data_IF_416742542930
#
_entry.id   IF_416742542930
#
_cell.length_a   1.000
_cell.length_b   1.000
_cell.length_c   1.000
_cell.angle_alpha   90.00
_cell.angle_beta   90.00
_cell.angle_gamma   90.00
#
_symmetry.space_group_name_H-M   'P 1'
#
loop_
_entity.id
_entity.type
_entity.pdbx_description
1 polymer ?
#
# COMPACT_ATOMS: atom_id res chain seq x y z
N UNK A 1 -15.74 -1.59 -23.79
CA UNK A 1 -16.00 -2.20 -22.33
C UNK A 1 -16.59 -3.71 -22.40
N UNK A 2 -17.62 -3.85 -23.74
CA UNK A 2 -17.42 -5.38 -23.95
C UNK A 2 -17.04 -6.31 -23.97
N UNK A 3 -15.67 -6.09 -23.87
CA UNK A 3 -14.49 -7.14 -24.03
C UNK A 3 -13.88 -7.82 -22.70
N UNK A 4 -14.62 -6.84 -21.32
CA UNK A 4 -14.06 -6.99 -20.27
C UNK A 4 -14.41 -8.13 -19.93
N UNK A 5 -14.02 -9.06 -18.76
CA UNK A 5 -14.33 -10.39 -18.07
C UNK A 5 -14.28 -10.48 -16.53
N UNK A 6 -15.52 -11.36 -16.01
CA UNK A 6 -15.82 -11.08 -14.99
C UNK A 6 -14.86 -11.66 -13.70
N UNK A 7 -14.58 -10.52 -12.58
CA UNK A 7 -13.62 -11.24 -11.97
C UNK A 7 -11.73 -10.81 -12.36
N UNK A 8 -11.72 -10.04 -13.58
CA UNK A 8 -10.52 -9.55 -14.29
C UNK A 8 -10.35 -8.61 -13.65
N UNK A 9 -8.74 -8.15 -13.73
CA UNK A 9 -8.33 -7.11 -13.07
C UNK A 9 -7.77 -5.87 -14.26
N UNK A 10 -8.38 -5.07 -14.81
CA UNK A 10 -7.83 -3.94 -15.97
C UNK A 10 -7.32 -2.79 -15.88
N UNK A 11 -6.53 -1.87 -15.95
CA UNK A 11 -6.03 -0.53 -15.55
C UNK A 11 -7.10 0.53 -16.79
N UNK A 12 -7.35 1.26 -16.19
CA UNK A 12 -8.58 1.99 -16.59
C UNK A 12 -7.43 3.27 -17.58
N UNK A 13 -8.03 3.01 -18.69
CA UNK A 13 -7.85 3.94 -19.64
C UNK A 13 -8.55 4.19 -20.19
N UNK A 14 -8.31 6.11 -20.30
CA UNK A 14 -9.80 7.32 -20.80
C UNK A 14 -9.44 7.96 -22.17
N UNK A 15 -10.45 8.25 -22.85
CA UNK A 15 -10.27 9.18 -23.83
C UNK A 15 -11.09 9.78 -24.11
N UNK A 16 -10.87 11.57 -23.21
CA UNK A 16 -11.95 12.91 -23.17
C UNK A 16 -12.93 13.11 -25.01
N UNK A 17 -14.28 13.47 -24.59
CA UNK A 17 -14.95 14.05 -26.04
C UNK A 17 -14.79 15.51 -25.27
N UNK A 18 -15.17 15.96 -26.55
CA UNK A 18 -15.48 17.31 -26.59
C UNK A 18 -14.02 18.38 -26.54
N UNK A 19 -13.04 17.90 -27.13
CA UNK A 19 -11.89 18.69 -26.63
C UNK A 19 -10.48 18.85 -25.93
N UNK A 20 -10.92 17.62 -24.53
CA UNK A 20 -9.92 18.01 -23.61
C UNK A 20 -9.11 17.18 -24.50
N UNK A 21 -7.62 17.28 -23.91
CA UNK A 21 -6.44 16.96 -24.31
C UNK A 21 -5.90 15.67 -23.95
N UNK A 22 -7.04 14.72 -23.50
CA UNK A 22 -6.96 13.12 -22.60
C UNK A 22 -6.77 12.26 -24.08
N UNK A 23 -6.23 11.62 -24.50
CA UNK A 23 -6.63 10.48 -25.73
C UNK A 23 -5.40 9.63 -25.07
N UNK A 24 -6.60 8.29 -24.89
CA UNK A 24 -5.76 6.97 -24.41
C UNK A 24 -4.88 7.39 -23.37
N UNK A 25 -5.52 8.70 -22.65
CA UNK A 25 -4.77 8.42 -21.45
C UNK A 25 -4.97 7.30 -20.05
N UNK A 26 -3.60 6.87 -19.93
CA UNK A 26 -3.26 6.12 -18.69
C UNK A 26 -3.57 6.37 -17.85
N UNK A 27 -4.77 6.42 -16.86
CA UNK A 27 -5.29 6.79 -15.41
C UNK A 27 -4.29 6.71 -14.19
N UNK A 28 -3.52 5.07 -14.39
CA UNK A 28 -2.66 4.22 -13.36
C UNK A 28 -3.82 3.49 -12.04
N UNK A 29 -5.13 4.00 -12.33
CA UNK A 29 -5.86 2.54 -12.05
C UNK A 29 -6.49 1.53 -12.56
N UNK A 30 -6.26 0.55 -11.51
CA UNK A 30 -6.64 -0.64 -11.67
C UNK A 30 -8.11 -0.85 -11.31
N UNK A 31 -8.80 -1.42 -11.95
CA UNK A 31 -10.55 -1.73 -11.38
C UNK A 31 -10.14 -3.31 -11.54
N UNK A 32 -10.90 -3.58 -11.12
CA UNK A 32 -11.51 -4.92 -10.68
C UNK A 32 -13.44 -4.91 -11.75
N UNK A 33 -13.51 -6.00 -12.54
CA UNK A 33 -14.54 -5.94 -12.87
C UNK A 33 -15.93 -7.27 -12.03
N UNK A 34 -16.75 -6.60 -11.21
CA UNK A 34 -17.23 -7.89 -10.41
C UNK A 34 -18.58 -8.51 -11.26
N UNK A 35 -18.98 -7.91 -11.64
CA UNK A 35 -19.89 -8.78 -12.89
C UNK A 35 -20.01 -7.82 -14.21
N UNK A 36 -20.80 -8.32 -15.07
CA UNK A 36 -21.06 -7.49 -16.41
C UNK A 36 -22.08 -7.02 -16.74
N UNK A 37 -23.33 -7.61 -15.71
CA UNK A 37 -24.58 -7.14 -15.66
C UNK A 37 -25.25 -7.22 -14.29
N UNK A 38 -26.19 -5.49 -14.06
CA UNK A 38 -26.81 -5.34 -12.73
C UNK A 38 -28.42 -5.58 -12.80
N UNK A 39 -28.47 -6.89 -11.94
CA UNK A 39 -29.66 -7.45 -12.14
C UNK A 39 -30.52 -6.79 -11.78
N UNK A 40 -30.26 -6.12 -10.42
CA UNK A 40 -31.45 -5.20 -9.84
C UNK A 40 -32.03 -4.16 -10.87
N UNK A 41 -31.23 -3.83 -11.48
CA UNK A 41 -31.65 -2.61 -12.58
C UNK A 41 -31.59 -2.93 -13.96
N UNK A 42 -31.32 -4.16 -14.38
CA UNK A 42 -31.65 -4.29 -15.55
C UNK A 42 -31.01 -4.20 -16.57
N UNK A 43 -29.67 -3.76 -16.09
CA UNK A 43 -28.73 -3.40 -17.00
C UNK A 43 -27.03 -3.82 -17.52
N UNK A 44 -27.05 -4.54 -18.76
CA UNK A 44 -26.09 -5.05 -19.21
C UNK A 44 -25.05 -3.86 -19.20
N UNK A 45 -24.31 -3.05 -18.59
CA UNK A 45 -23.25 -2.63 -17.71
C UNK A 45 -22.06 -3.53 -16.69
N UNK A 46 -20.86 -3.62 -17.63
CA UNK A 46 -20.04 -4.21 -16.37
C UNK A 46 -20.08 -3.14 -15.02
N UNK A 47 -20.26 -3.96 -13.79
CA UNK A 47 -19.88 -3.03 -12.62
C UNK A 47 -18.65 -3.71 -12.05
N UNK A 48 -18.10 -2.40 -11.81
CA UNK A 48 -16.62 -2.31 -11.37
C UNK A 48 -16.18 -1.46 -9.83
N UNK A 49 -15.12 -2.10 -9.58
CA UNK A 49 -14.98 -1.61 -8.04
C UNK A 49 -13.41 -1.58 -8.46
N UNK A 50 -12.54 -0.22 -7.58
CA UNK A 50 -11.58 0.15 -7.52
C UNK A 50 -10.38 -1.11 -6.89
N UNK A 51 -9.36 -1.46 -7.64
CA UNK A 51 -8.59 -2.08 -7.30
C UNK A 51 -7.47 -1.77 -6.34
N UNK A 52 -6.36 -0.96 -7.19
CA UNK A 52 -5.71 -0.54 -6.67
C UNK A 52 -4.81 0.43 -7.85
N UNK A 53 -3.57 1.29 -7.45
CA UNK A 53 -3.07 2.10 -8.60
C UNK A 53 -2.08 1.13 -9.11
N UNK A 54 -1.87 1.42 -10.08
CA UNK A 54 -0.81 0.27 -11.26
C UNK A 54 0.57 1.37 -10.97
N UNK A 55 0.08 2.73 -10.69
CA UNK A 55 1.29 3.50 -10.00
C UNK A 55 1.91 3.31 -8.30
N UNK A 56 3.14 3.62 -7.99
CA UNK A 56 3.47 3.19 -6.99
C UNK A 56 3.46 4.67 -5.86
N UNK A 57 2.33 4.79 -5.58
CA UNK A 57 1.38 6.94 -5.58
C UNK A 57 0.16 6.00 -4.97
N UNK A 58 0.36 6.27 -3.11
CA UNK A 58 -1.08 6.16 -2.50
C UNK A 58 -1.62 8.09 -2.67
N UNK A 59 -3.14 8.19 -2.70
CA UNK A 59 -3.77 9.00 -2.37
C UNK A 59 -4.78 8.99 -0.92
N UNK A 60 -4.24 9.87 -0.04
CA UNK A 60 -5.07 9.79 1.11
C UNK A 60 -6.24 11.50 1.09
N UNK A 61 -7.15 11.18 0.34
CA UNK A 61 -8.44 11.92 -0.36
C UNK A 61 -7.71 12.76 -0.76
N UNK A 62 -7.99 13.81 -0.73
CA UNK A 62 -7.71 14.90 -2.30
C UNK A 62 -6.91 16.19 -1.45
N UNK A 63 -6.01 15.29 -0.62
CA UNK A 63 -4.42 15.87 0.00
C UNK A 63 -3.53 15.68 -0.09
N UNK A 64 -3.28 14.36 0.13
CA UNK A 64 -1.64 13.53 0.00
C UNK A 64 -1.60 12.87 -1.17
N UNK A 65 -0.49 13.03 -2.04
CA UNK A 65 -0.42 12.40 -3.25
C UNK A 65 1.02 11.41 -2.52
N UNK A 66 1.29 10.48 -2.00
CA UNK A 66 2.19 9.70 -1.51
C UNK A 66 3.23 8.96 -2.44
N UNK A 67 4.23 9.60 -2.31
CA UNK A 67 5.31 8.66 -3.45
C UNK A 67 6.35 7.10 -2.40
N UNK A 68 6.68 6.43 -2.99
CA UNK A 68 7.57 5.63 -2.06
C UNK A 68 8.68 6.59 -1.78
N UNK A 69 9.41 7.47 -2.53
CA UNK A 69 10.15 8.98 -1.77
C UNK A 69 10.23 9.50 -1.16
N UNK A 70 8.24 9.83 -0.95
CA UNK A 70 7.91 10.83 0.06
C UNK A 70 8.09 9.94 1.48
N UNK A 71 7.37 9.20 1.08
CA UNK A 71 7.45 7.94 2.78
C UNK A 71 8.61 7.53 2.76
N UNK A 72 9.65 6.97 2.01
CA UNK A 72 11.05 7.06 2.71
C UNK A 72 11.69 7.91 3.55
N UNK A 73 11.72 9.37 2.83
CA UNK A 73 12.16 10.11 3.17
C UNK A 73 11.88 11.09 4.68
N UNK A 74 10.50 10.73 4.74
CA UNK A 74 9.98 11.05 5.85
C UNK A 74 10.22 9.98 6.87
N UNK A 75 10.07 8.68 6.74
CA UNK A 75 11.06 7.78 8.04
C UNK A 75 12.09 7.85 8.08
N UNK A 76 12.81 8.56 7.63
CA UNK A 76 14.44 8.45 7.55
C UNK A 76 14.67 9.68 8.33
N UNK A 77 13.36 10.84 8.57
CA UNK A 77 13.50 12.30 8.88
C UNK A 77 13.11 12.16 10.40
N UNK A 78 11.68 11.54 10.33
CA UNK A 78 11.73 10.40 11.59
C UNK A 78 12.79 9.68 12.82
N UNK A 79 13.77 9.71 12.42
CA UNK A 79 15.15 9.06 12.92
C UNK A 79 14.52 7.77 13.72
N UNK A 80 13.92 6.73 12.37
CA UNK A 80 13.54 5.45 12.94
C UNK A 80 14.23 4.39 12.23
N UNK A 81 15.42 3.73 13.27
CA UNK A 81 15.51 2.63 12.52
C UNK A 81 15.01 1.34 12.00
N UNK A 82 15.10 1.22 10.76
CA UNK A 82 14.39 -0.14 10.44
C UNK A 82 14.94 -0.88 9.30
N UNK A 83 14.91 -2.26 8.95
CA UNK A 83 15.45 -3.27 8.42
C UNK A 83 14.47 -2.89 6.87
N UNK A 84 13.67 -2.66 6.46
CA UNK A 84 12.80 -2.75 5.41
C UNK A 84 10.86 -2.28 5.96
N UNK A 85 10.62 -1.59 5.03
CA UNK A 85 9.02 -1.54 5.34
C UNK A 85 8.21 -1.42 3.77
N UNK A 86 7.10 -1.66 3.79
CA UNK A 86 5.85 -1.20 3.08
C UNK A 86 4.62 -0.79 3.44
N UNK A 87 3.90 -0.31 2.35
CA UNK A 87 2.75 0.69 2.73
C UNK A 87 1.76 0.90 1.87
N UNK A 88 0.45 0.60 2.62
CA UNK A 88 -0.80 0.48 1.84
C UNK A 88 -1.35 1.70 2.18
N UNK A 89 -2.57 1.94 1.16
CA UNK A 89 -3.64 3.08 1.82
C UNK A 89 -4.88 1.54 2.21
N UNK A 90 -5.34 2.52 3.21
CA UNK A 90 -6.36 1.50 4.12
C UNK A 90 -7.61 2.29 4.58
N UNK A 91 -8.67 1.92 4.89
CA UNK A 91 -9.99 2.10 5.82
C UNK A 91 -9.82 2.24 7.32
N UNK A 92 -9.59 2.79 7.95
CA UNK A 92 -9.97 2.39 9.34
C UNK A 92 -11.06 3.96 9.91
N UNK A 93 -12.08 3.51 10.65
CA UNK A 93 -12.64 4.00 11.10
C UNK A 93 -13.44 4.99 10.12
N UNK A 94 -13.77 4.27 8.72
CA UNK A 94 -14.19 5.28 7.61
C UNK A 94 -13.37 5.81 6.75
N UNK A 95 -12.36 6.79 7.49
CA UNK A 95 -11.12 6.91 6.92
C UNK A 95 -9.89 6.65 5.88
N UNK A 96 -9.57 7.51 5.31
CA UNK A 96 -8.46 6.27 4.32
C UNK A 96 -7.62 6.98 5.13
N UNK A 97 -6.32 5.96 5.51
CA UNK A 97 -4.98 6.08 6.12
C UNK A 97 -4.12 5.18 5.29
N UNK A 98 -2.79 6.20 5.90
CA UNK A 98 -1.74 5.09 5.57
C UNK A 98 -1.00 4.43 6.09
N UNK A 99 -1.13 3.43 6.20
CA UNK A 99 -0.61 2.28 7.09
C UNK A 99 0.90 1.71 6.54
N UNK A 100 1.56 1.73 7.32
CA UNK A 100 3.32 1.49 7.07
C UNK A 100 3.74 0.16 7.40
N UNK A 101 3.59 -0.90 7.50
CA UNK A 101 4.28 -2.29 7.76
C UNK A 101 6.02 -2.12 8.11
N UNK A 102 6.49 -2.26 9.09
CA UNK A 102 7.89 -2.03 9.42
C UNK A 102 8.32 -3.10 10.29
N UNK A 103 9.24 -3.52 9.54
CA UNK A 103 10.52 -4.23 10.46
C UNK A 103 11.80 -3.44 11.24
N UNK A 104 11.89 -3.60 12.46
CA UNK A 104 12.79 -2.21 12.79
C UNK A 104 14.08 -2.89 13.00
N UNK A 105 14.32 -2.10 13.44
CA UNK A 105 16.20 -2.41 13.39
C UNK A 105 16.45 -2.18 15.43
N UNK A 106 17.15 -3.28 15.60
CA UNK A 106 17.27 -3.57 16.93
C UNK A 106 15.78 -4.18 18.23
N UNK A 107 16.50 -4.57 19.25
CA UNK A 107 15.19 -4.78 20.22
C UNK A 107 14.87 -4.00 21.07
N UNK A 108 15.10 -2.63 21.13
CA UNK A 108 13.92 -1.44 21.93
C UNK A 108 12.61 -1.84 21.87
N UNK A 109 12.04 -1.47 22.66
CA UNK A 109 10.60 -1.51 22.65
C UNK A 109 10.62 -0.16 22.54
N UNK A 110 9.24 -0.36 21.14
CA UNK A 110 9.27 0.75 19.97
C UNK A 110 8.14 2.01 20.67
N UNK A 111 7.93 2.71 20.24
CA UNK A 111 6.48 3.98 20.54
C UNK A 111 5.71 3.96 19.66
N UNK A 112 5.23 3.31 19.08
CA UNK A 112 4.54 3.20 17.87
C UNK A 112 3.59 4.67 17.73
N UNK A 113 3.28 5.12 18.75
CA UNK A 113 2.51 6.45 18.57
C UNK A 113 3.52 7.64 18.40
N UNK A 114 4.48 7.30 18.35
CA UNK A 114 5.44 8.35 18.18
C UNK A 114 6.04 8.57 17.15
N UNK A 115 6.33 6.94 16.66
CA UNK A 115 6.64 6.96 14.87
C UNK A 115 5.56 7.74 14.32
N UNK A 116 3.80 7.16 14.56
CA UNK A 116 2.96 7.43 13.37
C UNK A 116 2.97 8.93 13.79
N UNK A 117 2.93 9.17 14.98
CA UNK A 117 3.09 11.10 14.54
C UNK A 117 4.33 11.66 13.75
N UNK A 118 5.55 11.56 14.26
CA UNK A 118 7.10 11.72 13.52
C UNK A 118 6.48 11.54 11.80
N UNK A 119 6.55 10.59 11.60
CA UNK A 119 6.32 10.44 10.00
C UNK A 119 5.18 11.01 9.30
N UNK A 120 4.33 11.44 10.49
CA UNK A 120 3.24 12.24 9.33
C UNK A 120 3.88 13.55 9.69
N UNK A 121 4.01 14.11 10.66
CA UNK A 121 4.85 15.64 11.02
C UNK A 121 5.81 15.39 9.86
N UNK A 122 6.43 14.52 9.10
CA UNK A 122 7.63 14.45 8.58
C UNK A 122 7.20 14.79 6.98
N UNK A 123 6.35 13.91 6.87
CA UNK A 123 4.97 14.19 5.35
C UNK A 123 4.72 15.66 5.05
N UNK A 124 4.03 15.98 5.84
CA UNK A 124 3.81 17.49 5.95
C UNK A 124 5.10 18.55 5.64
N UNK A 125 5.96 18.08 6.30
CA UNK A 125 6.86 18.90 5.79
C UNK A 125 7.83 19.03 4.54
N UNK A 126 7.39 17.35 3.54
CA UNK A 126 8.33 17.13 2.65
C UNK A 126 7.84 18.04 1.30
N UNK A 127 6.76 19.08 1.76
CA UNK A 127 6.09 19.16 0.02
C UNK A 127 6.37 19.37 -1.29
N UNK A 128 6.43 18.33 -1.83
CA UNK A 128 7.03 17.91 -3.07
C UNK A 128 6.57 18.58 -4.46
N UNK A 129 5.29 20.12 -3.72
CA UNK A 129 4.32 20.67 -4.65
C UNK A 129 3.02 19.71 -4.57
N UNK A 130 2.88 18.62 -4.57
CA UNK A 130 1.71 18.02 -4.39
C UNK A 130 0.48 18.07 -2.81
N UNK A 131 0.87 18.54 -1.95
CA UNK A 131 0.00 18.62 -0.48
C UNK A 131 -0.46 19.98 -1.26
N UNK A 132 -1.83 19.70 -1.29
CA UNK A 132 -2.74 20.68 -1.32
C UNK A 132 -3.25 21.60 -0.06
N UNK A 133 -2.87 22.51 0.03
CA UNK A 133 -3.00 23.92 1.06
C UNK A 133 -2.86 23.22 2.46
N UNK A 134 -2.31 24.14 3.19
CA UNK A 134 -1.65 23.75 4.83
C UNK A 134 -2.97 23.95 5.91
N UNK A 135 -4.50 24.59 5.20
CA UNK A 135 -5.68 24.98 5.77
C UNK A 135 -6.60 23.92 5.37
N UNK A 136 -6.20 22.95 4.37
CA UNK A 136 -7.00 22.07 4.04
C UNK A 136 -6.35 20.71 5.30
N UNK A 137 -4.79 20.63 5.50
CA UNK A 137 -4.62 19.21 6.51
C UNK A 137 -5.18 19.86 7.69
N UNK A 138 -4.48 21.00 8.49
CA UNK A 138 -5.71 21.71 9.60
C UNK A 138 -7.43 21.38 9.65
N UNK A 139 -8.34 21.54 8.07
CA UNK A 139 -9.32 20.42 8.47
C UNK A 139 -9.33 19.16 8.38
N UNK A 140 -8.79 18.59 7.32
CA UNK A 140 -8.78 17.44 7.46
C UNK A 140 -8.50 16.41 8.99
N UNK A 141 -7.51 16.82 9.70
CA UNK A 141 -7.01 16.72 11.21
C UNK A 141 -8.20 16.16 11.91
N UNK A 142 -9.11 17.62 12.08
CA UNK A 142 -9.79 17.97 12.31
C UNK A 142 -11.33 17.08 12.00
N UNK A 143 -11.43 16.72 10.72
CA UNK A 143 -12.60 15.97 10.25
C UNK A 143 -12.25 14.61 10.81
N UNK A 144 -11.04 14.16 10.35
CA UNK A 144 -10.77 12.84 10.84
C UNK A 144 -10.88 12.24 12.38
N UNK A 145 -10.27 13.23 13.22
CA UNK A 145 -9.94 12.97 14.78
C UNK A 145 -8.96 12.08 15.00
N UNK A 146 -7.93 11.86 13.86
CA UNK A 146 -7.30 10.78 14.08
C UNK A 146 -5.64 10.80 13.18
N UNK A 147 -4.74 10.90 13.02
CA UNK A 147 -3.96 11.19 12.46
C UNK A 147 -3.35 10.16 11.23
N UNK A 148 -3.85 10.66 9.74
CA UNK A 148 -3.85 9.67 8.92
C UNK A 148 -2.38 8.32 8.85
N UNK A 149 -1.64 8.54 9.41
CA UNK A 149 -0.13 7.65 9.47
C UNK A 149 -0.77 6.44 10.16
N UNK A 150 -0.39 5.61 10.46
CA UNK A 150 -0.20 4.30 10.89
C UNK A 150 0.76 3.28 11.28
N UNK A 151 1.30 2.72 12.00
CA UNK A 151 2.13 1.85 12.02
C UNK A 151 1.94 0.54 12.24
N UNK A 152 2.46 -0.68 11.48
CA UNK A 152 2.28 -2.07 11.87
C UNK A 152 3.51 -2.91 12.17
N UNK A 153 4.17 -3.30 13.11
CA UNK A 153 5.44 -3.44 13.65
C UNK A 153 5.29 -5.09 12.95
N UNK A 154 6.36 -5.68 11.93
CA UNK A 154 6.82 -7.12 11.37
C UNK A 154 7.60 -7.59 12.52
N UNK A 155 7.15 -8.71 12.66
CA UNK A 155 8.52 -9.85 13.34
C UNK A 155 9.77 -9.68 12.87
N UNK A 156 10.82 -9.78 13.23
CA UNK A 156 12.41 -9.66 13.11
C UNK A 156 12.42 -10.73 12.18
N UNK A 157 12.64 -10.69 10.57
CA UNK A 157 12.89 -11.55 9.96
C UNK A 157 11.82 -11.66 8.98
N UNK A 158 11.05 -10.92 8.75
CA UNK A 158 10.24 -10.66 8.15
C UNK A 158 10.44 -10.55 6.59
N UNK A 159 10.99 -9.57 5.94
CA UNK A 159 11.68 -9.48 4.78
C UNK A 159 12.57 -10.46 4.34
N UNK A 160 13.73 -11.15 4.99
CA UNK A 160 14.52 -12.25 5.09
C UNK A 160 13.09 -13.24 4.52
N UNK A 161 12.06 -13.68 5.72
CA UNK A 161 11.59 -14.88 4.97
C UNK A 161 10.82 -14.92 3.77
N UNK A 162 10.45 -13.26 3.76
CA UNK A 162 9.78 -13.48 2.30
C UNK A 162 10.48 -13.85 1.21
N UNK A 163 11.65 -13.08 0.64
CA UNK A 163 12.71 -13.32 0.37
C UNK A 163 12.85 -15.45 -0.14
N UNK A 164 13.36 -15.45 1.13
CA UNK A 164 13.65 -17.31 1.40
C UNK A 164 12.34 -17.95 0.16
N UNK A 165 11.20 -17.60 0.42
CA UNK A 165 9.89 -17.99 0.36
C UNK A 165 9.97 -17.98 -1.21
N UNK A 166 10.13 -16.86 -1.67
CA UNK A 166 10.24 -16.36 -3.10
C UNK A 166 10.98 -17.15 -3.65
N UNK A 167 12.46 -17.32 -3.02
CA UNK A 167 13.31 -18.10 -4.03
C UNK A 167 12.96 -19.67 -3.78
N UNK A 168 12.38 -20.09 -2.92
CA UNK A 168 12.36 -21.69 -2.68
C UNK A 168 11.07 -21.76 -3.74
N UNK A 169 10.25 -20.74 -4.20
CA UNK A 169 9.04 -21.14 -5.24
C UNK A 169 9.75 -21.12 -6.52
N UNK A 170 10.83 -20.80 -7.10
CA UNK A 170 11.48 -20.50 -8.29
C UNK A 170 10.97 -19.21 -8.68
N UNK A 171 10.87 -18.14 -8.07
CA UNK A 171 10.31 -16.78 -8.10
C UNK A 171 12.14 -15.85 -9.06
N UNK A 172 11.85 -14.81 -9.88
CA UNK A 172 12.26 -13.99 -10.48
C UNK A 172 13.33 -13.69 -9.81
N UNK A 173 14.78 -12.92 -9.62
CA UNK A 173 15.38 -11.82 -9.10
C UNK A 173 14.39 -10.75 -8.63
N UNK A 174 13.62 -10.89 -9.68
CA UNK A 174 12.97 -9.19 -9.48
C UNK A 174 11.94 -9.47 -8.12
N UNK A 175 11.58 -10.27 -7.76
CA UNK A 175 10.28 -11.03 -6.93
C UNK A 175 10.32 -11.01 -5.60
N UNK A 176 11.92 -10.94 -5.83
CA UNK A 176 12.48 -11.34 -4.05
C UNK A 176 11.88 -10.34 -3.10
N UNK A 177 11.96 -9.19 -3.62
CA UNK A 177 11.49 -8.03 -2.37
C UNK A 177 10.03 -8.32 -2.54
N UNK A 178 9.50 -7.42 -1.52
CA UNK A 178 7.90 -7.19 -1.99
C UNK A 178 7.58 -5.60 -2.97
N UNK A 179 7.21 -5.34 -3.63
CA UNK A 179 6.92 -3.93 -3.93
C UNK A 179 6.23 -3.41 -2.67
N UNK A 180 7.00 -1.90 -2.27
CA UNK A 180 7.31 -1.31 -1.22
C UNK A 180 5.52 -0.54 -0.99
N UNK A 181 5.08 0.19 -2.52
CA UNK A 181 3.98 0.86 -2.44
C UNK A 181 2.75 -0.98 -2.49
N UNK A 182 1.56 -0.27 -2.13
CA UNK A 182 0.24 -0.86 -2.44
C UNK A 182 0.41 -2.63 -2.68
N UNK A 183 1.81 -3.00 -1.79
CA UNK A 183 1.64 -4.59 -1.83
C UNK A 183 0.33 -5.39 -1.65
N UNK A 184 0.17 -6.68 -2.51
CA UNK A 184 -1.64 -7.47 -2.39
C UNK A 184 -1.23 -8.02 -0.91
N UNK A 185 -2.90 -8.11 -0.42
CA UNK A 185 -3.16 -8.85 0.52
C UNK A 185 -2.25 -10.04 0.91
N UNK A 186 -1.93 -10.75 -0.34
CA UNK A 186 -0.99 -12.04 0.35
C UNK A 186 0.25 -11.57 0.34
N UNK A 187 1.31 -10.54 -0.33
CA UNK A 187 2.20 -10.19 0.40
C UNK A 187 2.43 -9.67 2.06
N UNK A 188 1.22 -8.90 2.32
CA UNK A 188 0.90 -8.14 3.16
C UNK A 188 1.16 -9.67 4.55
N UNK A 189 0.04 -10.71 4.09
CA UNK A 189 -0.16 -11.97 5.15
C UNK A 189 1.30 -12.63 5.12
N UNK A 190 1.72 -12.38 4.28
CA UNK A 190 3.85 -13.56 4.23
C UNK A 190 3.64 -12.49 5.26
N UNK A 191 4.07 -11.05 5.22
CA UNK A 191 5.24 -10.10 5.69
C UNK A 191 4.92 -10.64 7.39
N UNK A 192 3.60 -10.84 7.82
CA UNK A 192 3.08 -10.85 8.98
C UNK A 192 3.38 -12.14 9.57
N UNK A 193 3.01 -13.12 9.13
CA UNK A 193 3.48 -14.27 9.26
C UNK A 193 4.56 -15.03 10.18
N UNK A 194 3.92 -15.34 11.28
CA UNK A 194 4.67 -15.58 12.69
C UNK A 194 6.23 -16.61 11.66
N UNK A 195 7.18 -16.68 12.25
CA UNK A 195 8.68 -16.80 11.22
C UNK A 195 8.79 -18.81 12.24
N UNK A 196 7.32 -19.39 13.13
CA UNK A 196 7.25 -20.28 13.77
C UNK A 196 7.58 -21.14 12.72
N UNK A 197 7.11 -21.62 11.50
CA UNK A 197 6.55 -22.43 11.17
C UNK A 197 7.54 -23.13 10.44
N UNK A 198 8.98 -23.09 10.12
CA UNK A 198 9.91 -24.02 9.99
C UNK A 198 11.04 -24.60 10.78
N UNK A 199 10.66 -24.78 12.18
CA UNK A 199 11.56 -25.45 13.11
C UNK A 199 11.67 -27.12 13.24
N UNK A 200 10.15 -27.29 12.39
CA UNK A 200 10.61 -29.01 12.34
C UNK A 200 10.46 -29.69 10.89
N UNK A 201 12.03 -29.98 10.66
CA UNK A 201 12.32 -30.69 9.96
C UNK A 201 13.71 -31.49 9.91
N UNK A 202 14.83 -30.62 10.55
CA UNK A 202 16.26 -30.83 10.98
C UNK A 202 16.28 -31.44 12.15
N UNK A 203 15.65 -32.61 13.11
CA UNK A 203 15.93 -33.59 13.37
C UNK A 203 16.04 -34.91 13.82
N UNK A 204 16.17 -35.20 12.39
CA UNK A 204 16.43 -36.85 12.11
C UNK A 204 17.45 -37.04 11.23
N UNK A 205 18.87 -36.66 11.38
CA UNK A 205 19.55 -38.06 11.90
C UNK A 205 20.79 -37.57 12.50
N UNK A 206 20.82 -37.98 14.25
CA UNK A 206 21.81 -38.56 14.38
C UNK A 206 21.89 -39.94 15.43
N UNK A 207 22.12 -40.66 14.37
CA UNK A 207 22.37 -42.36 15.02
C UNK A 207 22.68 -42.67 13.90
#
# INVERSE_FOLDING_TARGET
LDEVEAGGIYELVITTLHGGPLARYRTGDMIKIESLRNEKLDIDIPQMTFHRRADDVIFLGNIFRLTETVIWRAIEKADIGYVDWVANKEVYEGNPILRVYMELKGNTKPDVEKMERDIYEEIKKLDDGFIHNIKDIGSMEKLMNLYPVRVTLLPVGAFSNYSRQKQASGADLAQLKPPRINPSAEVIALLLSDITEHKSLETVYKN
#
